data_IF_398033490444
#
_entry.id   IF_398033490444
#
_cell.length_a   1.000
_cell.length_b   1.000
_cell.length_c   1.000
_cell.angle_alpha   90.00
_cell.angle_beta   90.00
_cell.angle_gamma   90.00
#
_symmetry.space_group_name_H-M   'P 1'
#
loop_
_entity.id
_entity.type
_entity.pdbx_description
1 polymer ?
#
# COMPACT_ATOMS: atom_id res chain seq x y z
N UNK A 1 -14.23 -2.71 -10.93
CA UNK A 1 -13.18 -3.22 -10.05
C UNK A 1 -13.04 -1.36 -9.58
N UNK A 2 -12.48 -1.53 -8.72
CA UNK A 2 -11.91 -0.06 -8.11
C UNK A 2 -11.21 0.43 -8.81
N UNK A 3 -10.78 1.80 -9.61
CA UNK A 3 -10.10 2.23 -10.54
C UNK A 3 -8.93 3.31 -10.28
N UNK A 4 -9.25 3.32 -9.09
CA UNK A 4 -8.53 5.21 -8.86
C UNK A 4 -7.57 4.55 -7.39
N UNK A 5 -6.46 5.27 -7.30
CA UNK A 5 -5.50 5.56 -5.97
C UNK A 5 -6.28 5.67 -5.23
N UNK A 6 -7.37 5.90 -4.73
CA UNK A 6 -8.31 6.54 -3.53
C UNK A 6 -8.56 4.90 -3.04
N UNK A 7 -9.01 4.02 -3.87
CA UNK A 7 -9.36 2.61 -3.49
C UNK A 7 -8.38 1.46 -2.97
N UNK A 8 -6.90 1.61 -2.44
CA UNK A 8 -6.36 1.12 -2.08
C UNK A 8 -6.39 2.07 0.03
N UNK A 9 -6.44 3.22 0.16
CA UNK A 9 -7.20 3.32 0.93
C UNK A 9 -7.99 2.91 2.01
N UNK A 10 -8.86 2.59 0.90
CA UNK A 10 -10.68 2.05 1.11
C UNK A 10 -10.36 0.66 2.26
N UNK A 11 -8.88 -0.20 1.64
CA UNK A 11 -8.90 -1.03 2.19
C UNK A 11 -8.15 -0.88 3.68
N UNK A 12 -7.46 0.21 4.32
CA UNK A 12 -7.26 0.29 5.20
C UNK A 12 -8.40 0.65 6.25
N UNK A 13 -8.68 0.10 7.35
CA UNK A 13 -8.88 0.15 8.22
C UNK A 13 -8.38 1.66 9.24
N UNK A 14 -8.91 2.59 10.04
CA UNK A 14 -8.40 3.43 10.55
C UNK A 14 -9.41 4.98 11.17
N UNK A 15 -9.13 5.00 13.30
CA UNK A 15 -9.81 5.49 13.73
C UNK A 15 -8.41 7.17 14.41
N UNK A 16 -9.50 7.55 13.92
CA UNK A 16 -8.46 9.40 14.90
C UNK A 16 -9.39 9.54 15.67
N UNK A 17 -8.73 10.02 16.63
CA UNK A 17 -8.88 10.81 18.21
C UNK A 17 -8.14 12.42 17.94
N UNK A 18 -9.05 13.14 17.80
CA UNK A 18 -8.48 14.70 18.29
C UNK A 18 -7.38 15.20 17.10
N UNK A 19 -7.86 14.47 15.50
CA UNK A 19 -7.63 15.19 14.54
C UNK A 19 -8.35 14.43 13.30
N UNK A 20 -7.52 15.31 11.99
CA UNK A 20 -8.26 14.19 10.89
C UNK A 20 -7.30 14.02 9.73
N UNK A 21 -7.78 12.95 9.19
CA UNK A 21 -7.10 12.57 8.28
C UNK A 21 -7.55 13.24 6.80
N UNK A 22 -6.44 13.39 6.05
CA UNK A 22 -6.94 14.29 4.96
C UNK A 22 -6.62 13.16 3.73
N UNK A 23 -5.08 12.72 3.79
CA UNK A 23 -4.69 11.71 2.72
C UNK A 23 -4.08 10.79 3.55
N UNK A 24 -4.04 9.66 2.99
CA UNK A 24 -3.13 8.34 2.95
C UNK A 24 -2.33 7.95 1.97
N UNK A 25 -1.40 7.81 1.45
CA UNK A 25 -0.43 8.09 0.36
C UNK A 25 0.33 7.23 0.51
N UNK A 26 0.45 6.17 -0.17
CA UNK A 26 2.00 4.70 -0.51
C UNK A 26 2.79 5.35 -0.89
N UNK A 27 4.13 5.32 -0.53
CA UNK A 27 5.29 6.10 -1.18
C UNK A 27 6.57 4.76 -1.44
N UNK A 28 6.51 4.34 -2.74
CA UNK A 28 7.17 2.75 -3.34
C UNK A 28 8.79 3.15 -3.23
N UNK A 29 9.15 4.27 -3.57
CA UNK A 29 10.60 4.44 -3.40
C UNK A 29 11.30 4.23 -1.90
N UNK A 30 10.09 5.15 -1.21
CA UNK A 30 10.57 4.75 0.50
C UNK A 30 10.37 3.27 1.55
N UNK A 31 9.54 2.86 0.29
CA UNK A 31 8.16 1.82 1.16
C UNK A 31 7.69 2.03 2.31
N UNK A 32 6.95 3.16 2.55
CA UNK A 32 6.53 3.72 3.71
C UNK A 32 5.10 4.41 2.81
N UNK A 33 3.91 4.06 4.01
CA UNK A 33 2.79 5.30 4.27
C UNK A 33 2.68 6.53 4.85
N UNK A 34 2.34 7.00 3.93
CA UNK A 34 2.24 8.50 4.30
C UNK A 34 0.57 9.07 4.49
N UNK A 35 0.82 9.60 6.17
CA UNK A 35 -0.85 10.05 6.48
C UNK A 35 -0.64 11.31 6.78
N UNK A 36 -1.56 12.27 5.89
CA UNK A 36 -1.66 13.56 6.26
C UNK A 36 -2.66 13.70 6.92
N UNK A 37 -2.63 14.64 8.60
CA UNK A 37 -3.52 15.17 9.31
C UNK A 37 -3.55 16.42 9.37
N UNK A 38 -4.60 16.90 9.33
CA UNK A 38 -5.23 18.29 9.99
C UNK A 38 -5.85 18.55 11.45
N UNK A 39 -5.43 19.76 11.78
CA UNK A 39 -6.53 20.14 12.80
C UNK A 39 -5.68 19.23 14.68
N UNK A 40 -4.24 18.11 14.60
CA UNK A 40 -4.31 17.93 15.38
C UNK A 40 -4.01 18.56 16.67
N UNK A 41 -4.86 17.90 17.59
CA UNK A 41 -4.64 17.95 19.03
C UNK A 41 -3.73 17.12 19.92
N UNK A 42 -3.84 16.82 20.82
CA UNK A 42 -3.01 15.57 21.12
C UNK A 42 -4.05 14.33 21.09
N UNK A 43 -3.58 13.47 19.93
CA UNK A 43 -4.39 12.98 19.73
C UNK A 43 -4.04 11.24 19.58
N UNK A 44 -4.61 9.91 18.74
CA UNK A 44 -4.20 9.05 18.95
C UNK A 44 -5.20 8.50 17.17
N UNK A 45 -3.61 7.64 16.39
CA UNK A 45 -4.31 7.86 15.32
C UNK A 45 -4.02 5.76 15.34
N UNK A 46 -5.47 4.84 15.55
CA UNK A 46 -5.55 3.58 15.08
C UNK A 46 -5.45 2.99 13.59
N UNK A 47 -4.57 2.20 13.20
CA UNK A 47 -4.82 1.71 11.68
C UNK A 47 -4.83 0.21 11.37
N UNK A 48 -5.71 -0.13 11.09
CA UNK A 48 -5.44 -1.61 10.32
C UNK A 48 -4.94 -1.75 9.04
N UNK A 49 -4.50 -2.58 8.69
CA UNK A 49 -3.55 -2.38 7.48
C UNK A 49 -3.20 -3.57 7.10
N UNK A 50 -3.82 -4.54 5.88
CA UNK A 50 -3.51 -5.22 4.95
C UNK A 50 -2.08 -5.91 4.78
N UNK A 51 -1.53 -7.20 5.18
CA UNK A 51 -0.17 -7.08 4.85
C UNK A 51 0.07 -7.38 3.29
N UNK A 52 -1.33 -7.48 2.80
CA UNK A 52 -0.82 -7.41 1.00
C UNK A 52 -0.98 -6.03 0.60
N UNK A 53 -1.32 -5.11 1.38
CA UNK A 53 -0.89 -3.34 1.32
C UNK A 53 0.38 -2.57 1.25
N UNK A 54 0.85 -3.44 2.84
CA UNK A 54 2.06 -2.89 3.23
C UNK A 54 2.59 -3.89 4.43
N UNK A 55 3.77 -3.94 4.48
CA UNK A 55 3.88 -4.87 5.62
C UNK A 55 5.51 -4.76 5.28
N UNK A 56 6.11 -5.18 6.51
CA UNK A 56 7.82 -5.51 7.20
C UNK A 56 8.05 -7.10 7.17
N UNK A 57 8.99 -7.92 6.12
CA UNK A 57 9.34 -9.23 6.57
C UNK A 57 10.90 -9.09 5.90
N UNK A 58 11.36 -9.43 6.58
CA UNK A 58 12.90 -10.21 6.60
C UNK A 58 13.02 -10.85 5.17
N UNK A 59 13.94 -10.76 4.38
CA UNK A 59 14.26 -11.66 3.60
C UNK A 59 14.16 -13.57 3.58
N UNK A 60 13.78 -14.08 5.10
CA UNK A 60 13.15 -15.08 5.05
C UNK A 60 11.85 -15.77 5.32
N UNK A 61 11.20 -14.04 4.91
CA UNK A 61 9.55 -13.97 5.16
C UNK A 61 9.14 -14.11 6.91
N UNK A 62 9.88 -13.48 7.64
CA UNK A 62 9.55 -13.59 9.27
C UNK A 62 9.31 -11.95 9.44
N UNK A 63 8.29 -11.75 9.95
CA UNK A 63 8.27 -10.34 10.40
C UNK A 63 9.08 -9.82 10.87
N UNK A 64 9.36 -8.08 10.55
CA UNK A 64 10.33 -7.08 10.32
C UNK A 64 9.41 -6.13 11.18
N UNK A 65 10.55 -5.47 11.87
CA UNK A 65 10.34 -4.13 12.55
C UNK A 65 9.75 -3.41 11.54
N UNK A 66 8.55 -2.09 12.18
CA UNK A 66 8.18 -0.90 11.62
C UNK A 66 8.68 -0.02 12.18
N UNK A 67 9.01 1.18 11.58
CA UNK A 67 9.18 2.53 12.10
C UNK A 67 8.08 3.70 11.98
N UNK A 68 7.91 4.46 12.91
CA UNK A 68 6.88 5.40 12.78
C UNK A 68 7.30 6.96 12.72
N UNK A 69 7.26 7.43 12.31
CA UNK A 69 8.09 8.82 12.49
C UNK A 69 6.92 9.86 12.43
N UNK A 70 6.86 10.74 13.06
CA UNK A 70 5.83 11.91 13.27
C UNK A 70 6.62 13.23 13.03
N UNK A 71 6.66 14.17 11.66
CA UNK A 71 7.23 15.18 11.61
C UNK A 71 8.59 15.17 11.66
N UNK A 72 8.85 14.03 11.08
CA UNK A 72 10.61 13.71 10.54
C UNK A 72 11.41 13.41 11.81
N UNK A 73 10.60 12.92 13.04
CA UNK A 73 10.81 12.61 14.36
C UNK A 73 10.62 11.08 14.47
N UNK A 74 11.59 9.85 14.68
CA UNK A 74 11.10 8.63 15.08
C UNK A 74 9.99 8.44 16.35
N UNK A 75 9.37 7.51 16.37
CA UNK A 75 8.38 7.48 18.12
C UNK A 75 7.94 6.11 18.30
N UNK A 76 8.12 5.54 19.25
CA UNK A 76 7.85 4.16 19.94
C UNK A 76 6.16 4.45 19.40
N UNK A 77 5.69 3.37 19.18
CA UNK A 77 3.86 2.69 18.88
C UNK A 77 3.41 1.39 19.22
N UNK A 78 2.50 1.22 19.65
CA UNK A 78 1.90 0.21 19.78
C UNK A 78 1.62 -0.91 18.56
N UNK A 79 2.19 -2.07 17.97
CA UNK A 79 1.70 -2.79 17.26
C UNK A 79 0.90 -4.13 17.75
N UNK A 80 0.05 -4.73 16.70
CA UNK A 80 -0.48 -5.92 16.92
C UNK A 80 -0.73 -6.55 15.53
N UNK A 81 -0.16 -7.72 15.51
CA UNK A 81 0.32 -8.31 14.05
C UNK A 81 -0.20 -10.06 14.01
N UNK A 82 -1.27 -10.02 12.93
CA UNK A 82 -1.98 -11.33 12.75
C UNK A 82 -1.54 -12.22 11.34
N UNK A 83 -1.59 -12.98 11.14
CA UNK A 83 -1.43 -13.38 9.69
C UNK A 83 -2.10 -12.54 8.51
N UNK A 84 -3.33 -11.95 8.86
CA UNK A 84 -3.26 -11.15 6.99
C UNK A 84 -3.33 -9.81 7.58
N UNK A 85 -3.34 -8.82 8.54
CA UNK A 85 -3.48 -7.44 8.87
C UNK A 85 -2.71 -7.44 10.11
N UNK A 86 -1.71 -6.00 9.87
CA UNK A 86 -0.81 -5.35 10.95
C UNK A 86 -1.88 -3.84 11.61
N UNK A 87 -2.12 -4.26 12.94
CA UNK A 87 -2.77 -2.83 13.44
C UNK A 87 -1.61 -1.88 14.20
N UNK A 88 -1.86 -0.65 13.53
CA UNK A 88 -0.81 0.04 15.05
C UNK A 88 -1.34 1.35 15.56
N UNK A 89 -1.02 1.15 16.57
CA UNK A 89 -1.98 2.44 17.46
C UNK A 89 -0.44 3.70 17.75
N UNK A 90 -0.85 4.91 17.42
CA UNK A 90 0.24 5.68 17.14
C UNK A 90 -0.23 6.98 18.10
N UNK A 91 0.46 7.66 18.96
CA UNK A 91 0.20 8.80 19.63
C UNK A 91 0.86 9.84 18.63
N UNK A 92 -0.11 10.97 18.73
CA UNK A 92 0.81 11.94 18.12
C UNK A 92 0.02 13.36 18.94
N UNK A 93 1.16 14.48 19.20
CA UNK A 93 0.90 15.68 20.02
C UNK A 93 -0.08 16.57 18.92
N UNK A 94 -0.36 17.81 19.55
CA UNK A 94 -0.83 18.66 19.13
C UNK A 94 -0.11 19.72 17.61
N UNK A 95 -0.66 19.86 16.42
CA UNK A 95 -0.15 20.42 15.49
C UNK A 95 0.64 19.53 15.02
N UNK A 96 0.92 18.03 14.66
CA UNK A 96 1.75 17.39 14.20
C UNK A 96 0.42 17.28 12.54
N UNK A 97 1.49 17.32 11.71
CA UNK A 97 1.02 17.19 10.20
C UNK A 97 1.23 16.61 9.35
N UNK A 98 2.70 15.49 9.94
CA UNK A 98 2.69 14.15 9.33
C UNK A 98 2.77 12.97 10.22
N UNK A 99 2.26 11.94 9.64
CA UNK A 99 2.51 10.88 10.18
C UNK A 99 3.09 9.45 9.56
N UNK A 100 4.14 9.19 9.05
CA UNK A 100 5.16 8.32 8.03
C UNK A 100 5.30 6.42 8.68
N UNK A 101 5.04 5.91 8.10
CA UNK A 101 5.07 4.96 8.76
C UNK A 101 5.85 3.57 7.19
N UNK A 102 6.98 3.53 7.88
CA UNK A 102 8.14 2.88 7.09
C UNK A 102 8.25 0.91 6.97
N UNK A 103 8.25 0.46 5.93
CA UNK A 103 7.88 -1.44 6.22
C UNK A 103 9.12 -1.46 5.08
N UNK A 104 9.03 -2.80 4.66
CA UNK A 104 9.97 -3.24 3.66
C UNK A 104 9.31 -3.46 2.65
N UNK A 105 8.00 -3.33 2.13
CA UNK A 105 7.49 -3.05 0.76
C UNK A 105 6.05 -1.96 1.71
N UNK A 106 5.77 -1.36 0.23
CA UNK A 106 4.24 -0.85 -0.46
C UNK A 106 3.54 -1.24 -1.38
N UNK A 107 2.57 -1.70 -1.00
CA UNK A 107 1.80 -1.80 -2.93
C UNK A 107 1.87 -0.07 -3.59
N UNK A 108 2.50 0.10 -4.80
CA UNK A 108 2.33 0.97 -5.76
C UNK A 108 0.96 1.01 -6.25
N UNK A 109 -0.08 2.11 -6.03
CA UNK A 109 -1.15 2.07 -6.95
C UNK A 109 -1.76 1.29 -8.06
N UNK A 110 -0.44 1.14 -8.77
CA UNK A 110 -1.35 0.49 -10.05
C UNK A 110 -0.19 -0.87 -10.26
N UNK A 111 0.57 -2.06 -10.03
CA UNK A 111 1.32 -3.07 -10.31
C UNK A 111 0.26 -4.61 -10.80
N UNK A 112 -0.89 -4.42 -9.87
CA UNK A 112 -1.55 -5.55 -10.13
C UNK A 112 -2.38 -5.52 -11.37
N UNK A 113 -3.29 -4.09 -11.16
CA UNK A 113 -3.88 -3.36 -12.41
C UNK A 113 -3.03 -3.58 -13.82
N UNK A 114 -1.58 -3.23 -13.83
CA UNK A 114 -1.02 -3.01 -14.68
C UNK A 114 -0.91 -4.28 -15.08
N UNK A 115 -0.32 -5.37 -14.88
CA UNK A 115 -0.62 -6.83 -15.10
C UNK A 115 -1.95 -7.54 -16.01
N UNK A 116 -2.73 -6.94 -15.61
CA UNK A 116 -3.92 -7.66 -15.97
C UNK A 116 -4.47 -6.81 -16.75
N UNK A 117 -4.63 -5.77 -17.04
CA UNK A 117 -4.60 -4.80 -17.84
C UNK A 117 -3.50 -5.36 -19.72
N UNK A 118 -2.65 -5.25 -19.15
CA UNK A 118 -1.08 -5.88 -20.11
C UNK A 118 -1.37 -6.81 -20.77
N UNK A 119 -1.58 -8.10 -20.24
CA UNK A 119 -1.94 -9.36 -20.22
C UNK A 119 -3.11 -9.33 -21.33
N UNK A 120 -4.94 -9.21 -20.36
CA UNK A 120 -5.49 -9.01 -21.94
C UNK A 120 -5.65 -7.84 -22.99
N UNK A 121 -4.68 -6.72 -22.90
CA UNK A 121 -4.33 -6.34 -24.12
C UNK A 121 -3.16 -7.54 -25.25
N UNK A 122 -2.46 -7.92 -24.50
CA UNK A 122 -1.18 -8.68 -25.41
C UNK A 122 -2.22 -10.23 -25.78
N UNK A 123 -2.91 -10.57 -24.93
CA UNK A 123 -3.93 -12.12 -25.15
C UNK A 123 -4.42 -12.30 -27.34
N UNK A 124 -5.13 -11.23 -27.05
CA UNK A 124 -5.54 -11.40 -28.58
C UNK A 124 -4.72 -11.05 -29.33
N UNK A 125 -3.55 -10.53 -29.67
CA UNK A 125 -2.79 -10.48 -30.38
C UNK A 125 -1.96 -11.41 -30.30
N UNK A 126 -1.24 -12.25 -29.66
CA UNK A 126 -1.13 -13.35 -29.63
C UNK A 126 -1.81 -14.48 -30.56
N UNK A 127 -3.04 -14.79 -29.69
CA UNK A 127 -3.90 -15.49 -30.53
C UNK A 127 -4.30 -15.29 -31.80
N UNK A 128 -4.00 -13.92 -32.53
CA UNK A 128 -4.39 -13.49 -34.02
C UNK A 128 -3.04 -14.42 -34.43
N UNK A 129 -2.03 -13.74 -34.29
CA UNK A 129 -0.67 -14.23 -34.56
C UNK A 129 -0.41 -15.29 -34.84
N UNK A 130 -0.43 -16.11 -33.71
CA UNK A 130 -0.19 -17.81 -33.26
C UNK A 130 -1.59 -18.19 -34.55
N UNK A 131 -2.73 -17.92 -34.90
CA UNK A 131 -3.34 -18.54 -35.98
C UNK A 131 -2.81 -17.96 -37.63
N UNK A 132 -2.14 -16.96 -37.36
CA UNK A 132 -1.92 -16.84 -39.30
C UNK A 132 -0.29 -17.70 -39.13
N UNK A 133 0.52 -18.18 -38.18
CA UNK A 133 1.33 -18.84 -38.45
C UNK A 133 1.14 -20.20 -38.74
N UNK A 134 -0.13 -20.63 -37.83
CA UNK A 134 -0.68 -22.16 -38.24
C UNK A 134 -1.15 -22.18 -39.76
N UNK A 135 -1.47 -21.37 -40.30
CA UNK A 135 -2.18 -20.69 -41.88
C UNK A 135 -0.36 -21.16 -43.07
N UNK A 136 0.46 -20.98 -42.61
CA UNK A 136 1.76 -20.94 -43.59
C UNK A 136 2.23 -22.64 -43.54
N UNK A 137 1.33 -23.45 -43.29
CA UNK A 137 2.05 -25.06 -43.84
C UNK A 137 1.51 -25.23 -45.12
N UNK A 138 0.60 -24.89 -46.03
CA UNK A 138 0.39 -25.00 -47.12
C UNK A 138 1.10 -24.03 -47.64
N UNK A 139 2.15 -24.11 -48.32
CA UNK A 139 3.14 -23.23 -49.51
C UNK A 139 4.30 -23.86 -49.90
N UNK A 140 4.66 -24.35 -50.69
CA UNK A 140 5.42 -25.03 -50.87
C UNK A 140 5.73 -26.95 -51.32
#
# INVERSE_FOLDING_TARGET
LPTDASDIADLIEYAILDGHITHIVPDPESNSLIIDIQDAGNGTLTLTIPRTVFDAQTDDGEDAELFVIIDKTEVIFEEMTTDIDRTLVIEFPAGSEIVEIVGTFVIPEFEAISIVILTMAIMPIVVMSARTCSLGKYCG
#
